data_IF_703211477357
#
_entry.id   IF_703211477357
#
_cell.length_a   1.000
_cell.length_b   1.000
_cell.length_c   1.000
_cell.angle_alpha   90.00
_cell.angle_beta   90.00
_cell.angle_gamma   90.00
#
_symmetry.space_group_name_H-M   'P 1'
#
loop_
_entity.id
_entity.type
_entity.pdbx_description
1 polymer ?
#
# COMPACT_ATOMS: atom_id res chain seq x y z
N UNK A 1 62.30 -5.01 2.55
CA UNK A 1 61.04 -5.86 3.66
C UNK A 1 59.81 -6.02 2.99
N UNK A 2 59.07 -7.28 2.25
CA UNK A 2 57.86 -7.28 1.76
C UNK A 2 57.23 -8.53 2.62
N UNK A 3 56.27 -7.11 2.87
CA UNK A 3 54.98 -8.01 3.87
C UNK A 3 53.75 -8.30 2.51
N UNK A 4 53.82 -9.41 2.31
CA UNK A 4 52.86 -10.16 1.36
C UNK A 4 51.59 -10.56 2.45
N UNK A 5 50.21 -10.06 2.39
CA UNK A 5 49.30 -10.55 3.14
C UNK A 5 48.52 -11.44 2.21
N UNK A 6 48.19 -12.74 2.44
CA UNK A 6 47.33 -13.80 2.02
C UNK A 6 45.69 -13.61 2.27
N UNK A 7 45.07 -14.02 1.21
CA UNK A 7 43.68 -13.97 1.80
C UNK A 7 42.95 -14.72 2.47
N UNK A 8 41.92 -13.84 3.50
CA UNK A 8 41.20 -15.01 4.30
C UNK A 8 40.16 -15.53 3.17
N UNK A 9 40.01 -16.48 3.52
CA UNK A 9 38.72 -17.34 2.69
C UNK A 9 37.65 -17.41 3.55
N UNK A 10 36.69 -17.93 3.23
CA UNK A 10 34.95 -17.83 3.43
C UNK A 10 35.19 -19.06 4.40
N UNK A 11 34.48 -18.57 5.99
CA UNK A 11 34.06 -19.67 6.80
C UNK A 11 32.38 -19.25 6.38
N UNK A 12 31.95 -20.09 5.65
CA UNK A 12 29.80 -20.32 5.75
C UNK A 12 30.11 -21.15 7.16
N UNK A 13 29.52 -20.26 8.04
CA UNK A 13 28.83 -21.22 9.25
C UNK A 13 27.53 -21.71 8.43
N UNK A 14 27.43 -23.56 8.56
CA UNK A 14 26.30 -24.10 8.29
C UNK A 14 25.22 -23.99 9.61
N UNK A 15 24.43 -24.49 10.15
CA UNK A 15 23.79 -23.85 11.34
C UNK A 15 22.93 -25.44 10.94
N UNK A 16 23.06 -26.65 11.41
CA UNK A 16 21.88 -27.47 10.76
C UNK A 16 20.84 -28.30 12.21
N UNK A 17 20.16 -27.11 13.07
CA UNK A 17 19.33 -27.37 13.69
C UNK A 17 18.17 -26.09 14.08
N UNK A 18 17.05 -26.02 13.08
CA UNK A 18 15.90 -25.62 13.39
C UNK A 18 15.55 -26.33 12.22
N UNK A 19 14.84 -27.23 12.31
CA UNK A 19 13.77 -28.02 11.49
C UNK A 19 13.24 -28.94 12.55
N UNK A 20 12.52 -28.26 13.93
CA UNK A 20 11.07 -29.34 14.04
C UNK A 20 10.11 -28.63 13.79
N UNK A 21 8.71 -29.39 13.29
CA UNK A 21 7.80 -28.84 12.84
C UNK A 21 7.14 -28.81 13.94
N UNK A 22 6.11 -27.98 14.66
CA UNK A 22 5.11 -28.02 15.56
C UNK A 22 3.65 -27.68 15.16
N UNK A 23 3.03 -27.96 14.38
CA UNK A 23 1.77 -27.99 13.67
C UNK A 23 0.93 -27.72 15.25
N UNK A 24 0.49 -26.00 15.33
CA UNK A 24 -0.19 -25.69 16.26
C UNK A 24 -1.62 -25.28 15.77
N UNK A 25 -2.65 -25.79 15.34
CA UNK A 25 -3.70 -25.89 14.67
C UNK A 25 -4.69 -25.05 16.07
N UNK A 26 -5.04 -23.17 16.07
CA UNK A 26 -5.85 -22.96 16.89
C UNK A 26 -6.91 -22.60 16.12
N UNK A 27 -8.18 -23.49 16.13
CA UNK A 27 -9.31 -23.20 16.31
C UNK A 27 -10.37 -22.55 17.51
N UNK A 28 -10.65 -21.47 17.21
CA UNK A 28 -12.16 -21.50 18.24
C UNK A 28 -13.63 -21.79 17.83
N UNK A 29 -13.90 -22.99 17.96
CA UNK A 29 -15.43 -23.34 17.54
C UNK A 29 -16.22 -22.62 18.94
N UNK A 30 -16.82 -21.73 18.19
CA UNK A 30 -18.40 -21.85 19.47
C UNK A 30 -19.71 -21.33 18.05
N UNK A 31 -20.71 -22.03 18.13
CA UNK A 31 -21.91 -21.87 17.53
C UNK A 31 -23.08 -21.74 18.83
N UNK A 32 -24.20 -21.03 18.54
CA UNK A 32 -25.14 -19.96 17.80
C UNK A 32 -26.30 -19.57 18.84
N UNK A 33 -26.50 -18.78 17.95
CA UNK A 33 -28.28 -18.13 18.23
C UNK A 33 -28.20 -16.64 18.96
N UNK A 34 -28.65 -16.17 17.79
CA UNK A 34 -30.19 -15.20 18.40
C UNK A 34 -30.80 -14.88 17.80
N UNK A 35 -31.79 -15.48 16.57
CA UNK A 35 -32.56 -15.09 15.96
C UNK A 35 -33.73 -14.24 16.40
N UNK A 36 -33.76 -12.67 15.69
CA UNK A 36 -35.23 -12.29 15.82
C UNK A 36 -35.28 -11.65 14.53
N UNK A 37 -36.37 -11.95 13.44
CA UNK A 37 -36.97 -11.60 12.23
C UNK A 37 -37.53 -10.11 12.85
N UNK A 38 -37.30 -9.42 11.73
CA UNK A 38 -38.36 -8.33 11.43
C UNK A 38 -38.03 -7.89 9.69
N UNK A 39 -38.71 -8.29 9.29
CA UNK A 39 -39.04 -7.90 7.45
C UNK A 39 -40.69 -7.54 8.37
N UNK A 40 -40.66 -6.06 7.88
CA UNK A 40 -42.36 -6.12 7.59
C UNK A 40 -42.06 -4.97 6.59
N UNK A 41 -42.74 -4.97 5.32
CA UNK A 41 -42.81 -4.27 4.37
C UNK A 41 -44.18 -3.55 4.29
N UNK A 42 -44.23 -1.90 4.79
CA UNK A 42 -45.88 -1.29 4.51
C UNK A 42 -45.41 -0.53 3.19
N UNK A 43 -45.80 -1.29 2.02
CA UNK A 43 -46.43 -0.04 1.20
C UNK A 43 -47.78 0.41 1.55
N UNK A 44 -48.20 1.47 1.99
CA UNK A 44 -49.22 2.48 1.75
C UNK A 44 -49.04 3.76 0.53
N UNK A 45 -49.54 3.06 -0.64
CA UNK A 45 -50.04 4.16 -1.48
C UNK A 45 -51.44 5.24 -1.27
N UNK A 46 -51.32 6.50 -0.54
CA UNK A 46 -52.44 6.64 -0.46
C UNK A 46 -51.87 8.37 -1.06
N UNK A 47 -53.28 8.91 -2.19
CA UNK A 47 -52.94 9.58 -2.89
C UNK A 47 -53.90 10.98 -2.69
N UNK A 48 -53.22 12.18 -2.97
CA UNK A 48 -53.99 13.24 -3.19
C UNK A 48 -54.30 14.53 -2.06
N UNK A 49 -54.10 15.18 -1.28
CA UNK A 49 -53.94 16.60 -1.06
C UNK A 49 -53.35 17.76 -1.35
N UNK A 50 -53.70 18.89 -2.03
CA UNK A 50 -53.64 20.02 -2.06
C UNK A 50 -53.41 20.77 -0.67
N UNK A 51 -52.29 21.30 -0.27
CA UNK A 51 -52.19 22.46 0.17
C UNK A 51 -51.35 23.66 -0.23
N UNK A 52 -52.02 25.04 -1.09
CA UNK A 52 -51.39 25.81 -1.92
C UNK A 52 -50.81 26.86 -0.32
N UNK A 53 -50.06 27.38 -0.73
CA UNK A 53 -49.13 28.58 -0.15
C UNK A 53 -49.06 28.73 1.19
N UNK A 54 -47.81 28.72 1.57
CA UNK A 54 -47.50 29.77 2.76
C UNK A 54 -45.84 29.93 2.14
N UNK A 55 -45.12 31.13 1.91
CA UNK A 55 -44.08 31.14 1.23
C UNK A 55 -42.65 30.81 2.11
N UNK A 56 -41.66 31.18 1.74
CA UNK A 56 -40.60 30.82 2.65
C UNK A 56 -39.07 29.79 2.32
N UNK A 57 -38.31 30.38 1.56
CA UNK A 57 -36.55 30.00 1.52
C UNK A 57 -36.84 29.10 0.82
N UNK A 58 -35.82 29.15 -0.31
CA UNK A 58 -35.20 28.27 -1.54
C UNK A 58 -33.71 28.24 -0.84
N UNK A 59 -33.93 27.28 -0.11
CA UNK A 59 -32.76 26.50 0.23
C UNK A 59 -32.50 26.07 -1.10
N UNK A 60 -31.52 26.31 -1.51
CA UNK A 60 -30.65 25.80 -2.90
C UNK A 60 -29.88 24.69 -2.35
N UNK A 61 -30.37 23.44 -2.98
CA UNK A 61 -30.29 22.28 -2.92
C UNK A 61 -29.17 21.91 -3.68
N UNK A 62 -28.06 22.52 -3.36
CA UNK A 62 -26.53 22.16 -4.17
C UNK A 62 -27.01 20.41 -4.22
N UNK A 63 -26.87 20.40 -5.22
CA UNK A 63 -27.27 18.83 -5.90
C UNK A 63 -25.27 18.41 -5.36
N UNK A 64 -25.11 17.69 -4.49
CA UNK A 64 -23.88 17.07 -3.87
C UNK A 64 -23.24 16.26 -5.50
N UNK A 65 -22.32 17.19 -6.39
CA UNK A 65 -21.74 16.25 -7.40
C UNK A 65 -20.85 15.13 -6.45
N UNK A 66 -21.03 13.93 -6.01
CA UNK A 66 -20.08 12.97 -6.13
C UNK A 66 -19.05 12.85 -6.71
N UNK A 67 -17.82 14.23 -7.23
CA UNK A 67 -16.80 13.69 -7.37
C UNK A 67 -15.99 12.39 -7.57
N UNK A 68 -16.00 11.91 -8.67
CA UNK A 68 -15.39 10.48 -8.89
C UNK A 68 -14.26 10.70 -8.31
N UNK A 69 -13.24 9.79 -7.38
CA UNK A 69 -12.08 9.81 -7.14
C UNK A 69 -11.39 9.92 -7.80
N UNK A 70 -10.17 11.37 -7.42
CA UNK A 70 -9.10 11.24 -8.64
C UNK A 70 -7.86 10.62 -8.43
N UNK A 71 -6.47 10.23 -9.00
CA UNK A 71 -5.20 9.75 -8.67
C UNK A 71 -4.55 9.81 -7.26
N UNK A 72 -4.94 11.31 -7.08
CA UNK A 72 -4.18 11.42 -5.66
C UNK A 72 -5.25 11.14 -4.65
N UNK A 73 -6.35 10.63 -4.81
CA UNK A 73 -7.44 10.18 -3.50
C UNK A 73 -6.90 8.81 -3.70
N UNK A 74 -6.26 8.04 -4.72
CA UNK A 74 -6.19 6.75 -4.27
C UNK A 74 -4.88 6.48 -3.83
N UNK A 75 -3.86 7.10 -4.12
CA UNK A 75 -2.35 7.40 -3.32
C UNK A 75 -2.49 7.45 -2.02
N UNK A 76 -3.15 8.28 -2.05
CA UNK A 76 -3.47 9.16 -0.19
C UNK A 76 -4.27 7.63 0.35
N UNK A 77 -4.81 7.04 -0.12
CA UNK A 77 -5.06 5.65 0.29
C UNK A 77 -4.44 4.16 0.48
N UNK A 78 -3.29 4.34 -0.57
CA UNK A 78 -1.83 3.56 -0.47
C UNK A 78 -1.04 3.96 0.88
N UNK A 79 -0.96 4.97 1.14
CA UNK A 79 -0.15 6.08 1.92
C UNK A 79 -1.06 5.74 3.26
N UNK A 80 -2.13 5.22 3.50
CA UNK A 80 -2.98 4.89 4.52
C UNK A 80 -3.19 3.81 4.82
N UNK A 81 -2.45 3.24 3.73
CA UNK A 81 -2.71 1.56 4.26
C UNK A 81 -1.21 1.24 4.80
N UNK A 82 0.08 2.06 3.71
CA UNK A 82 1.22 1.65 4.46
C UNK A 82 1.80 2.14 5.79
N UNK A 83 1.11 3.44 6.73
CA UNK A 83 1.11 3.74 7.96
C UNK A 83 1.02 2.83 8.74
N UNK A 84 -0.15 2.01 8.44
CA UNK A 84 -0.38 -0.08 9.65
C UNK A 84 1.01 -0.26 9.84
N UNK A 85 1.92 -0.63 8.90
CA UNK A 85 2.60 -0.70 9.09
C UNK A 85 4.02 -0.01 9.94
N UNK A 86 3.82 0.66 10.52
CA UNK A 86 5.20 2.13 11.15
C UNK A 86 5.54 1.25 12.03
N UNK A 87 7.04 1.15 12.16
CA UNK A 87 7.98 0.08 13.17
C UNK A 87 8.11 -1.15 12.70
N UNK A 88 7.58 -1.34 11.73
CA UNK A 88 7.48 -3.14 11.19
C UNK A 88 8.14 -3.65 9.90
N UNK A 89 8.16 -2.28 8.93
CA UNK A 89 9.68 -2.85 7.57
C UNK A 89 10.66 -3.39 7.90
N UNK A 90 11.38 -2.01 8.50
CA UNK A 90 12.63 -1.42 8.78
C UNK A 90 13.39 -3.04 8.30
N UNK A 91 14.53 -3.08 7.36
CA UNK A 91 15.36 -2.67 6.91
C UNK A 91 14.45 -1.48 5.12
N UNK A 92 13.16 -2.26 5.07
CA UNK A 92 12.25 -2.04 4.12
C UNK A 92 11.69 -0.92 3.87
N UNK A 93 10.97 -0.46 2.73
CA UNK A 93 10.45 1.02 3.22
C UNK A 93 8.87 0.58 3.13
N UNK A 94 7.95 1.44 3.87
CA UNK A 94 6.51 1.10 3.98
C UNK A 94 6.17 1.37 2.55
N UNK A 95 5.24 0.63 2.07
CA UNK A 95 4.97 0.39 0.62
C UNK A 95 3.04 0.11 1.07
N UNK A 96 2.38 0.58 0.57
CA UNK A 96 0.40 0.64 -0.02
C UNK A 96 0.31 0.22 -1.09
N UNK A 97 -0.57 -0.17 -1.38
CA UNK A 97 -1.16 -0.54 -3.17
C UNK A 97 -2.62 -0.65 -3.00
N UNK A 98 -3.16 -0.35 -4.28
CA UNK A 98 -4.58 -0.23 -4.34
C UNK A 98 -4.88 -0.81 -5.84
N UNK A 99 -5.69 -1.61 -6.04
CA UNK A 99 -5.86 -2.01 -7.65
C UNK A 99 -7.69 -1.47 -7.46
N UNK A 100 -7.93 -0.66 -8.44
CA UNK A 100 -9.10 0.11 -8.92
C UNK A 100 -9.62 -0.37 -10.53
N UNK A 101 -11.13 -1.22 -10.33
CA UNK A 101 -11.84 -1.10 -11.20
C UNK A 101 -12.78 -0.43 -11.57
N UNK A 102 -13.64 0.25 -12.62
CA UNK A 102 -14.25 1.15 -12.77
C UNK A 102 -14.73 1.62 -11.76
N UNK A 103 -13.86 3.02 -11.59
CA UNK A 103 -14.07 3.71 -10.01
C UNK A 103 -14.17 3.04 -8.89
N UNK A 104 -13.98 1.81 -9.04
CA UNK A 104 -13.96 0.78 -7.00
C UNK A 104 -12.95 0.10 -6.75
N UNK A 105 -12.60 0.55 -5.71
CA UNK A 105 -11.14 -0.37 -5.32
C UNK A 105 -11.79 -2.02 -5.22
N UNK A 106 -11.06 -2.61 -5.66
CA UNK A 106 -10.69 -4.05 -5.47
C UNK A 106 -10.67 -4.89 -5.16
N UNK A 107 -9.24 -4.15 -4.67
CA UNK A 107 -8.08 -4.77 -3.97
C UNK A 107 -6.85 -3.88 -3.32
N UNK A 108 -7.05 -3.89 -2.35
CA UNK A 108 -6.04 -3.31 -1.00
C UNK A 108 -4.38 -4.06 -0.71
N UNK A 109 -3.66 -3.56 -0.90
CA UNK A 109 -2.43 -4.23 0.38
C UNK A 109 -1.46 -3.29 0.66
N UNK A 110 -0.56 -4.13 1.68
CA UNK A 110 0.83 -3.04 2.27
C UNK A 110 1.67 -4.18 2.70
N UNK A 111 2.94 -3.49 2.60
CA UNK A 111 3.94 -4.73 2.77
C UNK A 111 4.19 -4.51 4.57
N UNK A 112 3.99 -5.72 5.53
CA UNK A 112 4.06 -5.73 6.62
C UNK A 112 5.01 -5.80 6.99
N UNK A 113 6.07 -6.44 6.80
CA UNK A 113 7.23 -6.59 7.31
C UNK A 113 8.13 -7.14 6.52
N UNK A 114 10.12 -6.80 6.38
CA UNK A 114 10.22 -7.24 5.87
C UNK A 114 10.84 -9.18 5.35
N UNK A 115 10.86 -9.50 3.75
CA UNK A 115 10.63 -10.68 3.76
C UNK A 115 9.39 -11.35 3.36
N UNK A 116 8.45 -10.51 3.64
CA UNK A 116 6.60 -11.07 3.26
C UNK A 116 6.37 -9.90 1.80
N UNK A 117 5.63 -11.26 1.36
CA UNK A 117 5.09 -10.80 -0.20
C UNK A 117 5.10 -8.60 0.00
N UNK A 118 5.17 -8.43 -0.58
CA UNK A 118 5.27 -6.41 -1.06
C UNK A 118 3.44 -6.44 -1.35
N UNK A 119 3.43 -4.82 -1.28
CA UNK A 119 2.26 -4.40 -1.39
C UNK A 119 1.06 -4.87 -2.39
N UNK A 120 1.78 -4.63 -3.17
CA UNK A 120 1.23 -5.00 -4.93
C UNK A 120 0.97 -6.39 -4.82
N UNK A 121 1.55 -7.33 -4.13
CA UNK A 121 1.46 -8.78 -4.38
C UNK A 121 -0.23 -8.94 -3.45
N UNK A 122 -0.10 -8.01 -2.27
CA UNK A 122 -1.47 -8.47 -1.48
C UNK A 122 -2.51 -7.94 -2.02
N UNK A 123 -2.27 -6.54 -2.56
CA UNK A 123 -3.51 -5.86 -3.55
C UNK A 123 -3.94 -6.56 -4.71
N UNK A 124 -2.96 -7.28 -5.65
CA UNK A 124 -3.40 -8.32 -6.96
C UNK A 124 -4.17 -9.54 -6.16
N UNK A 125 -4.16 -9.93 -5.15
CA UNK A 125 -4.21 -11.33 -4.50
C UNK A 125 -5.54 -11.15 -3.99
N UNK A 126 -5.71 -9.74 -3.56
CA UNK A 126 -7.11 -9.47 -2.99
C UNK A 126 -7.77 -9.04 -3.72
N UNK A 127 -7.83 -8.18 -5.29
CA UNK A 127 -8.55 -8.18 -6.35
C UNK A 127 -8.71 -9.56 -7.32
N UNK A 128 -7.53 -10.51 -7.01
CA UNK A 128 -7.76 -11.65 -8.18
C UNK A 128 -8.13 -11.09 -9.25
N UNK A 129 -8.78 -11.65 -10.22
CA UNK A 129 -9.52 -11.41 -11.71
C UNK A 129 -9.54 -10.08 -11.53
N UNK A 130 -10.28 -9.73 -10.56
CA UNK A 130 -10.57 -7.96 -11.22
C UNK A 130 -9.56 -6.79 -11.24
N UNK A 131 -8.43 -7.61 -10.98
CA UNK A 131 -7.10 -6.42 -11.64
C UNK A 131 -6.79 -6.34 -13.02
N UNK A 132 -7.27 -7.42 -13.85
CA UNK A 132 -6.98 -7.42 -15.30
C UNK A 132 -8.18 -6.36 -15.87
N UNK A 133 -7.00 -6.04 -16.96
CA UNK A 133 -7.40 -4.15 -17.19
C UNK A 133 -7.89 -2.91 -16.19
N UNK A 134 -7.39 -3.56 -15.20
CA UNK A 134 -7.54 -2.43 -13.80
C UNK A 134 -6.49 -1.26 -13.91
N UNK A 135 -6.40 -0.25 -12.93
CA UNK A 135 -5.65 0.61 -12.64
C UNK A 135 -4.92 0.22 -10.94
N UNK A 136 -3.63 0.12 -11.27
CA UNK A 136 -2.94 -0.25 -10.17
C UNK A 136 -2.21 1.35 -9.41
N UNK A 137 -2.62 1.52 -8.21
CA UNK A 137 -1.79 2.90 -7.46
C UNK A 137 -0.95 2.27 -6.34
N UNK A 138 0.61 2.66 -6.57
CA UNK A 138 1.44 2.26 -5.29
C UNK A 138 1.80 3.60 -5.21
N UNK A 139 2.53 3.68 -3.30
CA UNK A 139 2.93 4.54 -3.31
C UNK A 139 4.34 4.73 -3.37
N UNK A 140 4.82 3.79 -4.60
CA UNK A 140 6.28 3.72 -4.57
C UNK A 140 6.74 2.89 -5.56
N UNK A 141 7.66 3.34 -6.47
CA UNK A 141 7.67 2.24 -7.52
C UNK A 141 8.33 0.68 -7.21
N UNK A 142 7.52 0.10 -7.97
CA UNK A 142 7.42 -1.43 -7.79
C UNK A 142 8.98 -2.06 -8.48
N UNK A 143 9.07 -2.76 -7.15
CA UNK A 143 10.62 -3.14 -7.75
C UNK A 143 10.58 -4.18 -9.05
N UNK A 144 11.79 -4.39 -9.55
CA UNK A 144 12.34 -4.97 -11.19
C UNK A 144 13.62 -5.76 -10.96
N UNK A 145 13.63 -6.32 -9.49
CA UNK A 145 14.84 -7.16 -9.05
C UNK A 145 14.47 -8.31 -8.50
N UNK A 146 14.89 -9.57 -8.57
CA UNK A 146 14.85 -10.74 -7.77
C UNK A 146 15.93 -10.55 -6.41
N UNK A 147 14.72 -10.18 -5.57
CA UNK A 147 15.65 -10.72 -4.09
C UNK A 147 14.81 -11.41 -3.22
N UNK A 148 14.34 -11.58 -1.85
CA UNK A 148 13.68 -12.47 -0.89
C UNK A 148 12.06 -12.95 -1.84
N UNK A 149 11.56 -12.15 -2.70
CA UNK A 149 10.22 -12.34 -3.30
C UNK A 149 10.46 -11.87 -4.85
N UNK A 150 9.79 -12.60 -5.66
CA UNK A 150 9.71 -12.37 -7.01
C UNK A 150 9.82 -10.53 -7.50
N UNK A 151 10.05 -10.28 -8.84
CA UNK A 151 9.51 -8.91 -8.94
C UNK A 151 8.28 -8.25 -8.77
N UNK A 152 7.44 -7.06 -8.39
CA UNK A 152 6.02 -6.75 -8.31
C UNK A 152 5.93 -6.41 -9.80
N UNK A 153 6.96 -5.82 -10.69
CA UNK A 153 6.63 -5.55 -12.27
C UNK A 153 5.95 -6.85 -12.60
N UNK A 154 6.80 -7.73 -12.63
CA UNK A 154 6.29 -8.89 -13.48
C UNK A 154 4.98 -9.75 -12.88
N UNK A 155 4.59 -8.98 -11.57
CA UNK A 155 3.40 -9.49 -10.83
C UNK A 155 1.95 -8.60 -11.80
N UNK A 156 2.30 -7.49 -11.66
CA UNK A 156 1.52 -6.43 -12.43
C UNK A 156 1.03 -6.60 -13.87
N UNK A 157 2.15 -6.84 -14.82
CA UNK A 157 2.18 -7.36 -16.09
C UNK A 157 1.33 -8.94 -16.09
N UNK A 158 1.63 -9.83 -15.43
CA UNK A 158 1.01 -10.89 -15.62
C UNK A 158 -0.38 -10.95 -15.15
N UNK A 159 -0.87 -9.92 -13.90
CA UNK A 159 -2.27 -9.46 -13.85
C UNK A 159 -2.51 -8.68 -14.80
N UNK A 160 -2.46 -8.10 -15.69
CA UNK A 160 -2.53 -7.81 -16.96
C UNK A 160 -3.59 -6.24 -16.73
N UNK A 161 -2.68 -5.50 -15.59
CA UNK A 161 -3.03 -4.21 -15.33
C UNK A 161 -2.76 -3.40 -16.50
N UNK A 162 -4.06 -2.48 -16.50
CA UNK A 162 -4.04 -1.17 -17.68
C UNK A 162 -3.31 -0.63 -17.50
N UNK A 163 -3.09 0.68 -16.47
CA UNK A 163 -1.90 1.41 -15.99
C UNK A 163 -1.68 1.09 -14.57
N UNK A 164 -0.39 1.99 -14.25
CA UNK A 164 -0.03 1.99 -12.78
C UNK A 164 0.63 3.34 -12.87
N UNK A 165 -0.21 3.83 -11.66
CA UNK A 165 -0.01 5.47 -10.62
C UNK A 165 1.23 5.05 -9.71
N UNK A 166 2.00 5.93 -10.07
CA UNK A 166 3.10 5.72 -8.84
C UNK A 166 3.19 7.27 -8.05
N UNK A 167 3.37 6.93 -6.83
CA UNK A 167 3.37 7.87 -5.95
C UNK A 167 4.87 8.35 -5.41
N UNK A 168 5.70 8.00 -5.77
CA UNK A 168 7.21 8.18 -5.93
C UNK A 168 7.86 7.34 -6.46
N UNK A 169 9.33 7.80 -6.94
CA UNK A 169 10.27 7.07 -7.66
C UNK A 169 10.79 6.34 -6.79
N UNK A 170 11.96 5.31 -6.80
CA UNK A 170 12.61 4.69 -6.13
C UNK A 170 14.11 5.17 -5.97
N UNK A 171 14.62 5.91 -5.25
CA UNK A 171 15.61 6.50 -4.86
C UNK A 171 16.93 5.47 -4.42
N UNK A 172 16.28 4.13 -4.23
CA UNK A 172 17.59 2.79 -4.56
C UNK A 172 18.14 2.41 -5.87
N UNK A 173 19.31 3.04 -5.94
CA UNK A 173 20.20 2.99 -7.53
C UNK A 173 19.77 1.24 -7.98
N UNK A 174 19.78 0.25 -7.15
CA UNK A 174 19.10 -1.05 -7.92
C UNK A 174 18.18 -0.84 -8.87
N UNK A 175 16.69 -0.46 -8.21
CA UNK A 175 15.69 0.00 -8.67
C UNK A 175 15.48 1.00 -9.97
N UNK A 176 15.98 2.48 -9.43
CA UNK A 176 15.54 3.65 -10.03
C UNK A 176 15.11 3.58 -11.39
N UNK A 177 14.03 3.53 -11.71
CA UNK A 177 13.23 3.92 -12.63
C UNK A 177 13.34 2.67 -13.70
N UNK A 178 13.64 1.58 -13.25
CA UNK A 178 13.93 0.15 -13.83
C UNK A 178 12.40 -0.44 -13.81
N UNK A 179 11.83 -0.02 -12.92
CA UNK A 179 10.43 -0.74 -12.66
C UNK A 179 9.40 -0.07 -13.43
N UNK A 180 9.69 1.45 -13.36
CA UNK A 180 8.88 2.15 -14.56
C UNK A 180 9.18 1.91 -15.64
N UNK A 181 10.09 1.78 -16.33
CA UNK A 181 10.81 0.84 -17.69
C UNK A 181 10.19 -0.09 -17.91
N UNK A 182 10.34 -1.49 -17.60
CA UNK A 182 9.31 -2.56 -17.56
C UNK A 182 8.04 -2.57 -17.67
N UNK A 183 7.55 -1.95 -16.68
CA UNK A 183 6.11 -1.63 -17.20
C UNK A 183 5.67 -1.15 -18.51
N UNK A 184 6.02 -0.13 -18.32
CA UNK A 184 6.58 0.85 -20.14
C UNK A 184 6.59 -0.16 -21.40
N UNK A 185 7.93 -0.80 -21.46
CA UNK A 185 8.27 -2.11 -22.36
C UNK A 185 6.72 -2.83 -22.64
N UNK A 186 6.20 -3.08 -21.62
CA UNK A 186 5.01 -4.30 -21.30
C UNK A 186 4.09 -3.64 -22.10
N UNK A 187 3.35 -2.37 -22.10
CA UNK A 187 2.35 -1.89 -22.74
C UNK A 187 1.58 -1.47 -22.06
N UNK A 188 2.17 -1.17 -20.28
CA UNK A 188 1.27 -0.77 -19.70
C UNK A 188 1.50 0.60 -19.36
N UNK A 189 -0.09 1.46 -19.05
CA UNK A 189 0.11 3.29 -18.93
C UNK A 189 0.80 3.40 -17.93
N UNK A 190 1.76 4.31 -17.57
CA UNK A 190 2.69 4.50 -16.01
C UNK A 190 2.22 6.27 -15.94
N UNK A 191 1.97 6.65 -15.20
CA UNK A 191 1.83 7.89 -14.39
C UNK A 191 2.92 7.62 -13.33
N UNK A 192 3.98 8.95 -12.84
CA UNK A 192 4.09 8.79 -11.44
C UNK A 192 4.46 10.27 -11.05
N UNK A 193 4.69 10.49 -9.98
CA UNK A 193 4.57 11.69 -9.22
C UNK A 193 3.23 12.26 -8.75
N UNK A 194 2.32 11.33 -8.23
CA UNK A 194 1.11 11.73 -7.84
C UNK A 194 1.34 11.70 -6.53
N UNK A 195 0.76 12.99 -6.12
CA UNK A 195 1.46 12.85 -4.53
C UNK A 195 2.85 12.66 -3.52
N UNK A 196 3.88 13.12 -4.49
CA UNK A 196 4.98 12.90 -4.29
C UNK A 196 5.91 13.23 -2.94
N UNK A 197 5.29 14.33 -2.85
CA UNK A 197 5.64 14.70 -1.31
C UNK A 197 5.02 14.26 0.12
N UNK A 198 3.61 13.06 -0.18
CA UNK A 198 3.09 12.82 1.27
C UNK A 198 4.15 11.77 0.77
N UNK A 199 4.15 10.92 -0.26
CA UNK A 199 5.00 9.51 -0.59
C UNK A 199 6.41 9.96 0.36
N UNK A 200 6.99 10.83 0.17
CA UNK A 200 8.44 10.96 0.70
C UNK A 200 8.58 11.13 2.26
N UNK A 201 7.81 12.05 2.61
CA UNK A 201 7.34 11.99 3.90
C UNK A 201 7.13 10.67 4.41
N UNK A 202 6.37 9.71 4.05
CA UNK A 202 6.44 8.38 4.52
C UNK A 202 7.53 7.95 4.69
N UNK A 203 7.91 7.44 3.85
CA UNK A 203 9.59 7.12 3.55
C UNK A 203 10.81 7.96 4.03
N UNK A 204 11.09 9.09 4.70
CA UNK A 204 11.76 9.85 5.11
C UNK A 204 13.28 8.89 5.44
N UNK A 205 12.93 8.27 6.30
CA UNK A 205 13.82 7.61 7.07
C UNK A 205 14.66 6.49 6.01
N UNK A 206 14.14 5.92 4.41
CA UNK A 206 14.72 5.06 3.82
C UNK A 206 15.21 5.48 2.89
N UNK A 207 14.68 6.98 2.31
CA UNK A 207 15.45 7.15 1.34
C UNK A 207 17.04 7.92 2.31
N UNK A 208 16.47 8.54 3.04
CA UNK A 208 17.86 9.20 3.62
C UNK A 208 18.96 7.93 3.74
N UNK A 209 18.31 6.91 4.18
CA UNK A 209 19.43 5.64 3.80
C UNK A 209 20.08 5.39 2.72
N UNK A 210 19.24 5.58 1.51
CA UNK A 210 19.58 4.73 0.06
C UNK A 210 20.08 5.72 -0.74
N UNK A 211 19.97 6.71 0.17
CA UNK A 211 21.03 8.18 -0.81
C UNK A 211 22.04 8.44 -0.31
N UNK A 212 22.26 8.12 1.28
CA UNK A 212 23.64 8.48 2.16
C UNK A 212 24.42 7.74 2.62
N UNK A 213 23.66 6.61 2.73
CA UNK A 213 24.09 5.26 3.13
C UNK A 213 24.27 5.40 4.76
N UNK A 214 23.75 6.54 5.58
CA UNK A 214 23.83 6.55 6.70
C UNK A 214 22.40 6.41 7.82
N UNK A 215 22.62 6.14 8.38
CA UNK A 215 21.17 5.68 9.70
C UNK A 215 20.47 7.66 9.94
N UNK A 216 18.95 7.03 9.43
CA UNK A 216 18.28 8.27 9.89
C UNK A 216 18.34 8.68 11.44
N UNK A 217 18.66 9.56 12.08
CA UNK A 217 19.05 10.21 13.28
C UNK A 217 17.72 10.96 14.12
N UNK A 218 17.25 10.65 15.02
CA UNK A 218 16.14 11.38 16.04
C UNK A 218 16.81 11.35 16.93
N UNK A 219 17.04 12.78 17.85
CA UNK A 219 17.42 13.03 18.74
C UNK A 219 15.97 13.77 19.24
N UNK A 220 15.55 13.06 20.82
CA UNK A 220 14.84 13.26 20.79
C UNK A 220 15.33 13.98 22.82
N UNK A 221 15.35 14.82 23.35
CA UNK A 221 15.87 15.15 24.32
C UNK A 221 14.83 16.02 25.50
N UNK A 222 15.43 15.83 26.76
CA UNK A 222 14.25 16.50 27.72
C UNK A 222 15.61 17.53 28.29
N UNK A 223 14.82 18.98 28.93
CA UNK A 223 15.91 19.56 29.48
C UNK A 223 14.93 20.26 30.52
N UNK A 224 15.56 20.12 31.59
CA UNK A 224 14.60 20.74 33.01
C UNK A 224 15.48 22.36 33.35
N UNK A 225 14.39 23.22 33.04
CA UNK A 225 14.81 24.73 33.47
C UNK A 225 15.38 24.78 34.69
N UNK A 226 16.69 24.97 35.17
CA UNK A 226 16.72 25.21 36.59
C UNK A 226 16.83 26.46 36.16
N UNK A 227 15.51 27.13 37.30
CA UNK A 227 15.70 29.02 37.76
C UNK A 227 17.34 28.51 38.70
N UNK A 228 17.87 29.76 38.63
CA UNK A 228 19.03 30.26 39.37
C UNK A 228 18.03 31.23 40.04
#
# INVERSE_FOLDING_TARGET
MSAQTLPLTKHVLYNPLANRGENLSFAPKLRPGFCNSAKRVFESRISLRNYSKLGGVRCGGGAQMEQEPDDRYYIRRCVELARTAIGYTSPNPMVGCVIVKDGKIVGEGFHPKAGQPHAEVFALRDAGDLAENGTAFVCLEPCNHYGRTPPCTEALIKARVKKVVIGMVDPNAIVDSKGIRKLRDAGIEVTVGVEEELCRKLNEAYIHQMLTGKPFVTLRYLSLMTTL
#
